data_IF_385298797288
#
_entry.id   IF_385298797288
#
_cell.length_a   1.000
_cell.length_b   1.000
_cell.length_c   1.000
_cell.angle_alpha   90.00
_cell.angle_beta   90.00
_cell.angle_gamma   90.00
#
_symmetry.space_group_name_H-M   'P 1'
#
loop_
_entity.id
_entity.type
_entity.pdbx_description
1 polymer ?
#
# COMPACT_ATOMS: atom_id res chain seq x y z
N UNK A 1 1.60 -1.01 -10.32
CA UNK A 1 2.38 0.33 -10.78
C UNK A 1 3.39 0.22 -10.09
N UNK A 2 4.68 1.66 -10.00
CA UNK A 2 5.52 1.50 -9.40
C UNK A 2 5.29 1.86 -7.86
N UNK A 3 4.40 2.44 -7.66
CA UNK A 3 4.32 2.47 -6.27
C UNK A 3 3.85 1.53 -5.54
N UNK A 4 3.39 0.11 -6.08
CA UNK A 4 2.95 -1.22 -5.69
C UNK A 4 4.24 -1.75 -4.94
N UNK A 5 5.17 -1.79 -6.11
CA UNK A 5 6.92 -2.14 -5.61
C UNK A 5 7.59 -1.20 -4.33
N UNK A 6 7.02 -0.23 -4.72
CA UNK A 6 7.67 0.55 -3.89
C UNK A 6 7.25 0.82 -2.53
N UNK A 7 6.10 0.14 -2.09
CA UNK A 7 5.36 0.19 -0.36
C UNK A 7 5.65 -1.44 -0.39
N UNK A 8 5.78 -1.92 -1.34
CA UNK A 8 6.37 -3.38 -1.40
C UNK A 8 7.46 -3.88 -0.87
N UNK A 9 8.15 -2.98 -1.32
CA UNK A 9 10.09 -3.11 -0.82
C UNK A 9 10.29 -2.23 0.15
N UNK A 10 9.26 -1.41 0.84
CA UNK A 10 9.54 -0.64 2.10
C UNK A 10 9.95 0.65 1.55
N UNK A 11 9.97 1.41 0.54
CA UNK A 11 11.36 2.31 0.25
C UNK A 11 10.73 3.49 0.29
N UNK A 12 10.16 4.11 1.27
CA UNK A 12 9.52 5.52 1.49
C UNK A 12 9.93 6.63 0.94
N UNK A 13 11.70 7.07 0.14
CA UNK A 13 11.23 7.95 -0.25
C UNK A 13 11.02 8.04 -1.75
N UNK A 14 11.09 6.82 -2.58
CA UNK A 14 10.57 6.60 -3.62
C UNK A 14 8.95 6.79 -3.56
N UNK A 15 8.56 6.05 -2.50
CA UNK A 15 6.74 6.33 -2.48
C UNK A 15 6.46 7.65 -2.21
N UNK A 16 7.07 8.81 -1.45
CA UNK A 16 7.03 10.00 -1.68
C UNK A 16 7.03 10.72 -2.32
N UNK A 17 7.81 10.28 -3.49
CA UNK A 17 7.98 11.28 -4.57
C UNK A 17 7.35 10.60 -5.72
N UNK A 18 6.68 9.21 -5.64
CA UNK A 18 5.37 8.68 -6.82
C UNK A 18 4.25 9.66 -6.59
N UNK A 19 4.43 9.58 -5.32
CA UNK A 19 2.53 10.13 -5.03
C UNK A 19 2.21 11.70 -5.29
N UNK A 20 3.34 12.17 -5.17
CA UNK A 20 3.59 13.61 -5.68
C UNK A 20 3.69 13.94 -7.43
N UNK A 21 3.78 12.80 -8.00
CA UNK A 21 3.63 12.88 -9.42
C UNK A 21 2.06 13.39 -10.11
N UNK A 22 1.56 14.14 -11.08
CA UNK A 22 0.32 14.69 -11.36
C UNK A 22 -0.44 13.25 -11.94
N UNK A 23 0.11 12.35 -12.37
CA UNK A 23 -0.47 10.89 -12.98
C UNK A 23 -0.61 9.74 -11.60
N UNK A 24 0.05 10.18 -10.10
CA UNK A 24 -0.51 9.36 -9.80
C UNK A 24 -1.99 8.67 -8.90
N UNK A 25 -2.09 7.41 -9.31
CA UNK A 25 -3.27 6.97 -8.72
C UNK A 25 -2.89 5.63 -7.37
N UNK A 26 -3.17 6.33 -6.59
CA UNK A 26 -2.80 5.77 -5.09
C UNK A 26 -3.67 4.25 -4.66
N UNK A 27 -4.81 4.27 -5.48
CA UNK A 27 -6.01 3.93 -5.36
C UNK A 27 -6.12 2.74 -6.80
N UNK A 28 -5.05 2.57 -7.19
CA UNK A 28 -4.81 1.78 -8.72
C UNK A 28 -4.83 -0.09 -8.15
N UNK A 29 -5.88 -1.16 -8.31
CA UNK A 29 -5.57 -2.19 -7.94
C UNK A 29 -4.48 -3.52 -8.83
N UNK A 30 -4.15 -4.29 -7.83
CA UNK A 30 -2.81 -5.07 -9.15
C UNK A 30 -4.12 -6.02 -9.43
N UNK A 31 -3.37 -7.14 -9.63
CA UNK A 31 -4.17 -8.53 -10.37
C UNK A 31 -4.38 -8.94 -9.25
N UNK A 32 -4.32 -8.87 -7.76
CA UNK A 32 -5.05 -9.78 -6.82
C UNK A 32 -6.04 -8.69 -6.08
N UNK A 33 -6.26 -6.93 -6.76
CA UNK A 33 -7.19 -6.44 -5.82
C UNK A 33 -6.30 -5.27 -4.92
N UNK A 34 -5.63 -5.70 -4.89
CA UNK A 34 -4.59 -4.57 -3.43
C UNK A 34 -4.20 -3.68 -3.85
N UNK A 35 -4.12 -2.54 -3.15
CA UNK A 35 -3.77 -0.88 -3.81
C UNK A 35 -2.63 -1.27 -3.21
N UNK A 36 -1.57 0.09 -3.47
CA UNK A 36 -0.59 0.49 -2.71
C UNK A 36 -0.46 0.75 -0.79
N UNK A 37 -2.04 0.88 -0.45
CA UNK A 37 -2.27 0.90 0.93
C UNK A 37 -2.22 -0.22 1.41
N UNK A 38 -2.47 -1.49 0.73
CA UNK A 38 -2.59 -2.83 1.12
C UNK A 38 -1.20 -3.27 1.44
N UNK A 39 -0.03 -3.00 0.69
CA UNK A 39 1.24 -3.14 0.84
C UNK A 39 2.03 -2.54 1.49
N UNK A 40 1.65 -1.19 2.03
CA UNK A 40 2.45 -0.15 2.76
C UNK A 40 1.72 -0.66 3.86
N UNK A 41 0.80 -1.08 4.67
CA UNK A 41 -0.24 -1.77 5.47
C UNK A 41 0.35 -3.16 6.53
N UNK A 42 0.76 -3.87 5.26
CA UNK A 42 1.31 -5.49 5.34
C UNK A 42 2.91 -5.25 6.04
N UNK A 43 3.47 -4.45 5.63
CA UNK A 43 4.68 -3.98 6.21
C UNK A 43 5.02 -3.32 6.86
N UNK A 44 4.24 -2.56 7.75
CA UNK A 44 3.77 -2.02 9.39
C UNK A 44 4.40 -0.77 8.78
N UNK A 45 4.79 -0.33 8.15
CA UNK A 45 5.19 1.44 8.13
C UNK A 45 4.24 2.23 8.30
N UNK A 46 4.55 2.99 9.13
CA UNK A 46 3.30 3.81 9.24
C UNK A 46 2.99 5.26 8.60
N UNK A 47 4.88 5.71 8.34
CA UNK A 47 5.07 6.97 7.00
C UNK A 47 4.37 6.92 5.76
N UNK A 48 5.25 5.38 5.44
CA UNK A 48 4.46 5.10 3.75
C UNK A 48 2.63 5.29 4.26
N UNK A 49 2.26 4.25 5.06
CA UNK A 49 0.60 4.46 5.26
C UNK A 49 -0.01 5.73 5.34
N UNK A 50 0.81 6.38 6.57
CA UNK A 50 0.37 8.31 6.62
C UNK A 50 0.21 8.85 5.19
N UNK A 51 1.19 8.81 4.53
CA UNK A 51 1.45 9.62 3.45
C UNK A 51 0.67 8.91 2.03
N UNK A 52 0.15 8.16 2.11
CA UNK A 52 -1.32 7.35 0.93
C UNK A 52 -2.58 7.84 1.56
N UNK A 53 -2.55 7.50 2.85
CA UNK A 53 -3.85 8.59 3.21
C UNK A 53 -3.85 9.66 3.40
N UNK A 54 -3.13 10.70 3.03
CA UNK A 54 -2.91 12.03 2.99
C UNK A 54 -3.16 12.51 1.39
N UNK A 55 -2.63 11.71 0.36
CA UNK A 55 -2.82 11.69 -0.65
C UNK A 55 -4.50 10.87 -1.48
N UNK A 56 -5.46 10.69 -0.33
CA UNK A 56 -6.58 9.99 -0.63
C UNK A 56 -6.79 8.47 -1.04
N UNK A 57 -5.90 7.78 -0.23
CA UNK A 57 -6.17 6.54 -0.60
C UNK A 57 -7.35 5.94 0.42
N UNK A 58 -8.04 5.03 -0.22
CA UNK A 58 -9.19 4.45 0.12
C UNK A 58 -9.22 3.16 0.96
N UNK A 59 -9.15 3.49 2.44
CA UNK A 59 -8.44 2.82 3.55
C UNK A 59 -9.48 1.40 3.38
N UNK A 60 -11.01 1.68 2.93
CA UNK A 60 -11.85 0.32 2.99
C UNK A 60 -12.12 -0.32 1.66
N UNK A 61 -11.15 0.21 0.72
CA UNK A 61 -11.03 -0.89 -0.90
C UNK A 61 -10.49 -2.19 0.10
N UNK A 62 -11.44 -2.81 -0.69
CA UNK A 62 -11.00 -4.51 -0.57
C UNK A 62 -10.30 -5.62 -1.57
N UNK A 63 -9.64 -5.97 -1.33
CA UNK A 63 -8.66 -7.26 -2.27
C UNK A 63 -9.37 -8.72 -2.53
N UNK A 64 -9.35 -9.25 -3.36
CA UNK A 64 -9.86 -10.49 -3.61
C UNK A 64 -10.16 -11.44 -2.79
N UNK A 65 -9.51 -11.32 -1.90
CA UNK A 65 -9.81 -12.24 -0.32
C UNK A 65 -10.38 -10.99 0.28
N UNK A 66 -11.34 -10.40 0.01
CA UNK A 66 -12.13 -9.62 0.96
C UNK A 66 -11.40 -9.12 2.14
N UNK A 67 -9.70 -8.55 2.13
CA UNK A 67 -9.41 -8.16 2.96
C UNK A 67 -8.92 -6.44 2.88
N UNK A 68 -9.29 -6.15 3.70
CA UNK A 68 -8.53 -3.96 3.61
C UNK A 68 -7.42 -3.94 4.01
N UNK A 69 -7.05 -3.34 3.56
CA UNK A 69 -5.20 -2.58 4.63
C UNK A 69 -5.09 -2.92 5.50
N UNK A 70 -6.03 -2.55 6.43
CA UNK A 70 -6.11 -3.16 8.09
C UNK A 70 -5.97 -4.99 8.77
N UNK A 71 -6.42 -5.35 7.60
CA UNK A 71 -6.87 -6.49 7.93
C UNK A 71 -5.30 -6.89 7.42
N UNK A 72 -4.62 -6.49 6.48
CA UNK A 72 -3.29 -7.40 6.00
C UNK A 72 -2.18 -6.61 7.07
N UNK A 73 -2.28 -5.31 7.83
CA UNK A 73 -1.34 -4.73 8.89
C UNK A 73 -1.66 -5.57 10.55
N UNK A 74 -2.78 -6.63 10.35
CA UNK A 74 -3.03 -7.67 11.55
C UNK A 74 -2.54 -8.54 11.15
N UNK A 75 -2.61 -9.26 9.98
CA UNK A 75 -1.50 -10.34 9.55
C UNK A 75 -0.10 -10.86 10.04
N UNK A 76 -0.24 -11.61 10.56
CA UNK A 76 1.15 -12.30 11.35
C UNK A 76 2.10 -12.71 10.04
N UNK A 77 3.11 -12.10 10.09
CA UNK A 77 4.67 -11.90 9.02
C UNK A 77 4.99 -13.30 9.10
N UNK A 78 4.73 -14.40 8.31
CA UNK A 78 5.63 -15.54 8.68
C UNK A 78 6.65 -15.27 7.55
N UNK A 79 7.53 -14.76 8.58
CA UNK A 79 9.03 -14.54 7.35
C UNK A 79 9.34 -15.59 7.07
N UNK A 80 9.06 -16.48 6.00
CA UNK A 80 10.20 -17.31 5.65
C UNK A 80 11.43 -17.21 5.70
N UNK A 81 12.35 -17.80 6.39
CA UNK A 81 13.72 -18.14 6.90
C UNK A 81 13.82 -18.24 5.63
#
# INVERSE_FOLDING_TARGET
TPLHLACQKNNENIVKYLVEQPSANVNTQNKNGNTALHLACQNKNENIVKCLIEKGANVNTQNKDENTPLHLACQKIMKTL
#
